data_IF_071774899007
#
_entry.id   IF_071774899007
#
_cell.length_a   1.000
_cell.length_b   1.000
_cell.length_c   1.000
_cell.angle_alpha   90.00
_cell.angle_beta   90.00
_cell.angle_gamma   90.00
#
_symmetry.space_group_name_H-M   'P 1'
#
loop_
_entity.id
_entity.type
_entity.pdbx_description
1 polymer ?
#
# COMPACT_ATOMS: atom_id res chain seq x y z
N UNK A 1 3.67 -10.79 -7.43
CA UNK A 1 3.33 -10.56 -9.02
C UNK A 1 4.45 -11.41 -9.74
N UNK A 2 3.96 -12.51 -10.65
CA UNK A 2 5.12 -13.14 -11.58
C UNK A 2 5.04 -12.62 -12.48
N UNK A 3 6.48 -12.35 -13.41
CA UNK A 3 6.82 -12.14 -14.82
C UNK A 3 7.95 -12.46 -14.90
N UNK A 4 8.30 -12.99 -16.34
CA UNK A 4 9.27 -13.09 -16.81
C UNK A 4 10.55 -14.09 -15.80
N UNK A 5 9.68 -14.75 -14.89
CA UNK A 5 10.66 -15.72 -14.55
C UNK A 5 10.92 -15.03 -13.14
N UNK A 6 10.47 -14.19 -13.11
CA UNK A 6 10.81 -13.28 -11.44
C UNK A 6 9.63 -13.32 -10.61
N UNK A 7 9.72 -12.54 -9.04
CA UNK A 7 8.35 -12.91 -8.83
C UNK A 7 8.91 -11.07 -7.90
N UNK A 8 8.28 -10.52 -8.19
CA UNK A 8 8.09 -9.15 -7.74
C UNK A 8 7.01 -8.44 -6.49
N UNK A 9 7.88 -8.25 -5.80
CA UNK A 9 7.15 -7.73 -4.07
C UNK A 9 6.73 -6.24 -3.77
N UNK A 10 5.82 -5.60 -3.84
CA UNK A 10 5.07 -4.35 -3.54
C UNK A 10 4.85 -4.14 -2.22
N UNK A 11 5.08 -3.21 -1.42
CA UNK A 11 3.76 -2.76 0.07
C UNK A 11 4.07 -4.10 1.11
N UNK A 12 3.39 -4.29 1.48
CA UNK A 12 3.60 -5.06 2.68
C UNK A 12 3.57 -4.03 4.25
N UNK A 13 4.06 -4.52 5.26
CA UNK A 13 5.02 -3.67 6.59
C UNK A 13 5.83 -4.86 7.46
N UNK A 14 6.51 -4.47 7.71
CA UNK A 14 7.24 -5.31 9.11
C UNK A 14 6.75 -4.89 10.54
N UNK A 15 6.10 -5.95 11.18
CA UNK A 15 5.73 -5.93 12.03
C UNK A 15 6.91 -5.61 13.29
N UNK A 16 6.72 -5.45 14.54
CA UNK A 16 7.85 -4.59 15.11
C UNK A 16 7.95 -6.35 16.22
N UNK A 17 9.44 -6.78 16.11
CA UNK A 17 10.12 -7.66 17.32
C UNK A 17 11.07 -6.73 17.91
N UNK A 18 10.89 -6.19 19.18
CA UNK A 18 11.87 -5.84 20.04
C UNK A 18 11.35 -4.16 20.25
N UNK A 19 10.44 -3.69 20.64
CA UNK A 19 9.86 -2.04 20.42
C UNK A 19 10.54 -1.22 19.47
N UNK A 20 10.87 -1.63 18.03
CA UNK A 20 11.27 -0.95 17.16
C UNK A 20 10.24 0.04 16.85
N UNK A 21 10.31 1.12 15.30
CA UNK A 21 8.99 1.72 14.99
C UNK A 21 9.51 0.68 13.72
N UNK A 22 7.87 0.55 13.45
CA UNK A 22 6.74 -0.13 12.18
C UNK A 22 7.87 0.21 10.50
N UNK A 23 8.24 -0.40 10.25
CA UNK A 23 8.38 -0.19 8.75
C UNK A 23 7.30 -0.47 7.51
N UNK A 24 6.92 0.51 6.60
CA UNK A 24 6.47 0.50 5.74
C UNK A 24 6.73 0.67 4.42
N UNK A 25 7.44 -0.18 4.05
CA UNK A 25 7.87 -0.45 2.55
C UNK A 25 7.53 0.35 1.57
N UNK A 26 8.47 1.47 1.02
CA UNK A 26 8.37 2.18 -0.02
C UNK A 26 9.17 1.88 -1.21
N UNK A 27 9.48 0.75 -1.65
CA UNK A 27 9.97 0.19 -2.37
C UNK A 27 9.35 -1.35 -3.37
N UNK A 28 10.18 -1.48 -4.13
CA UNK A 28 9.64 -2.53 -5.00
C UNK A 28 10.56 -3.97 -4.64
N UNK A 29 10.54 -5.22 -4.50
CA UNK A 29 11.57 -6.05 -4.19
C UNK A 29 11.50 -7.17 -5.16
N UNK A 30 12.50 -7.48 -5.92
CA UNK A 30 12.61 -8.75 -7.08
C UNK A 30 13.35 -10.07 -6.58
N UNK A 31 12.25 -11.27 -6.42
CA UNK A 31 13.08 -12.33 -6.10
C UNK A 31 13.56 -12.97 -7.58
N UNK A 32 14.48 -13.57 -7.34
CA UNK A 32 15.77 -14.64 -8.70
C UNK A 32 15.39 -15.95 -8.27
N UNK A 33 14.17 -16.44 -8.51
CA UNK A 33 14.30 -17.67 -8.47
C UNK A 33 15.47 -18.96 -9.01
N UNK A 34 16.11 -18.58 -9.47
CA UNK A 34 17.75 -19.17 -10.11
C UNK A 34 18.56 -18.82 -9.04
N UNK A 35 18.44 -18.47 -8.43
CA UNK A 35 19.65 -17.73 -7.46
C UNK A 35 19.11 -17.78 -5.80
N UNK A 36 17.90 -18.03 -5.72
CA UNK A 36 16.48 -17.64 -4.56
C UNK A 36 17.37 -16.28 -3.68
N UNK A 37 17.53 -15.51 -4.38
CA UNK A 37 17.93 -14.54 -3.71
C UNK A 37 16.73 -13.19 -3.97
N UNK A 38 16.77 -12.14 -2.85
CA UNK A 38 15.69 -11.14 -3.43
C UNK A 38 16.59 -10.17 -3.08
N UNK A 39 16.75 -8.70 -3.85
CA UNK A 39 17.69 -7.69 -4.16
C UNK A 39 16.27 -6.28 -4.57
N UNK A 40 16.58 -5.12 -4.15
CA UNK A 40 15.79 -4.49 -4.75
C UNK A 40 15.75 -3.71 -5.64
N UNK A 41 14.48 -3.68 -6.58
CA UNK A 41 14.02 -3.57 -8.29
C UNK A 41 14.28 -2.07 -8.20
N UNK A 42 13.36 -1.51 -7.67
CA UNK A 42 13.29 -0.03 -7.55
C UNK A 42 12.72 1.00 -6.71
N UNK A 43 12.49 2.00 -6.18
CA UNK A 43 11.69 2.74 -5.55
C UNK A 43 10.78 3.32 -5.91
N UNK A 44 9.58 3.48 -5.09
CA UNK A 44 8.42 4.08 -5.41
C UNK A 44 8.17 5.27 -5.77
N UNK A 45 7.70 5.88 -6.83
CA UNK A 45 7.97 7.47 -6.85
C UNK A 45 7.30 8.56 -6.06
N UNK A 46 7.48 8.81 -5.09
CA UNK A 46 6.85 9.77 -4.07
C UNK A 46 5.50 10.20 -5.40
N UNK A 47 4.61 10.87 -4.38
CA UNK A 47 3.26 12.11 -4.55
C UNK A 47 4.15 13.17 -5.22
N UNK A 48 3.46 13.75 -6.38
CA UNK A 48 3.38 14.98 -6.53
C UNK A 48 4.09 16.22 -5.54
N UNK A 49 3.64 16.37 -4.04
CA UNK A 49 3.96 17.14 -3.39
C UNK A 49 4.78 16.62 -2.33
N UNK A 50 5.67 15.22 -2.99
CA UNK A 50 6.62 14.77 -2.25
C UNK A 50 6.84 14.02 -1.29
N UNK A 51 5.48 13.86 -0.83
CA UNK A 51 4.87 12.90 0.86
C UNK A 51 5.49 10.98 0.02
N UNK A 52 5.50 10.71 0.51
CA UNK A 52 6.32 8.76 0.32
C UNK A 52 4.85 8.26 0.11
N UNK A 53 5.28 7.61 -0.74
CA UNK A 53 4.13 6.59 -1.21
C UNK A 53 4.19 4.89 -0.94
N UNK A 54 3.39 3.93 -0.72
CA UNK A 54 3.52 2.50 -0.37
C UNK A 54 2.13 2.13 -1.36
N UNK A 55 2.80 0.81 -1.53
CA UNK A 55 1.66 0.11 -1.82
C UNK A 55 0.89 -1.14 -1.20
N UNK A 56 1.33 -1.05 0.32
CA UNK A 56 0.31 -1.79 1.38
C UNK A 56 -1.13 -1.52 0.78
N UNK A 57 -0.89 -3.07 0.81
CA UNK A 57 -2.63 -3.09 0.58
C UNK A 57 -3.11 -3.07 -0.46
N UNK A 58 -2.35 -2.67 -1.09
CA UNK A 58 -2.72 -2.73 -2.99
C UNK A 58 -2.99 -4.03 -3.75
N UNK A 59 -3.31 -3.66 -4.82
CA UNK A 59 -3.09 -4.73 -5.53
C UNK A 59 -2.21 -4.85 -7.11
N UNK A 60 -1.95 -5.36 -7.99
CA UNK A 60 -0.68 -5.23 -8.94
C UNK A 60 -1.59 -6.48 -9.68
N UNK A 61 -1.43 -6.00 -11.14
CA UNK A 61 -1.54 -7.53 -12.50
C UNK A 61 0.05 -7.17 -13.42
N UNK A 62 -0.14 -7.54 -13.96
CA UNK A 62 1.01 -7.99 -15.76
C UNK A 62 0.18 -7.24 -16.56
N UNK A 63 0.92 -6.37 -17.42
CA UNK A 63 0.10 -5.96 -18.25
C UNK A 63 1.14 -5.27 -19.82
N UNK A 64 0.75 -6.15 -20.75
CA UNK A 64 1.15 -6.59 -21.42
C UNK A 64 2.66 -7.84 -21.72
N UNK A 65 4.15 -7.43 -21.94
CA UNK A 65 4.76 -8.50 -21.58
C UNK A 65 5.74 -8.26 -20.51
N UNK A 66 6.22 -7.07 -20.62
CA UNK A 66 7.23 -6.14 -19.80
C UNK A 66 6.72 -4.92 -18.77
N UNK A 67 5.56 -4.83 -18.71
CA UNK A 67 4.87 -4.07 -17.46
C UNK A 67 4.02 -4.61 -16.28
N UNK A 68 4.05 -3.93 -15.69
CA UNK A 68 3.49 -4.18 -14.51
C UNK A 68 2.56 -3.06 -13.95
N UNK A 69 1.31 -3.16 -13.65
CA UNK A 69 0.52 -1.86 -13.25
C UNK A 69 -0.43 -2.53 -11.65
N UNK A 70 0.16 -0.98 -11.12
CA UNK A 70 -0.21 -0.93 -9.37
C UNK A 70 -0.96 -0.38 -9.06
N UNK A 71 -1.80 -0.44 -8.08
CA UNK A 71 -2.99 0.39 -7.81
C UNK A 71 -3.20 0.26 -6.90
N UNK A 72 -4.18 1.33 -6.48
CA UNK A 72 -4.96 1.36 -4.30
C UNK A 72 -3.82 0.81 -3.22
N UNK A 73 -4.44 0.63 -2.51
CA UNK A 73 -4.08 0.72 -0.99
C UNK A 73 -3.31 1.70 -0.25
N UNK A 74 -3.07 1.46 1.05
CA UNK A 74 -3.48 2.57 2.00
C UNK A 74 -2.26 3.78 2.01
N UNK A 75 -2.92 5.16 2.41
CA UNK A 75 -1.81 5.94 2.88
C UNK A 75 -0.96 5.94 3.69
N UNK A 76 0.76 6.29 3.30
CA UNK A 76 2.00 5.95 4.12
C UNK A 76 1.74 6.12 5.37
N UNK A 77 1.64 7.76 5.40
CA UNK A 77 1.35 8.47 6.83
C UNK A 77 0.44 7.80 7.76
N UNK A 78 -1.08 7.92 7.24
CA UNK A 78 -2.01 7.32 8.06
C UNK A 78 -2.01 6.17 8.09
N UNK A 79 -1.28 5.01 7.37
CA UNK A 79 -1.33 3.33 8.19
C UNK A 79 0.48 3.31 9.03
N UNK A 80 1.39 4.35 8.34
CA UNK A 80 2.32 4.12 9.37
C UNK A 80 2.25 4.54 11.04
N UNK A 81 1.36 6.13 11.37
CA UNK A 81 0.81 5.70 12.46
C UNK A 81 0.11 4.86 13.14
N UNK A 82 -0.98 4.19 12.24
CA UNK A 82 -1.67 3.81 12.99
C UNK A 82 -1.17 2.68 13.15
N UNK A 83 -0.31 1.81 12.55
CA UNK A 83 0.73 0.43 13.35
C UNK A 83 1.90 1.13 14.20
N UNK A 84 2.09 2.35 14.32
CA UNK A 84 2.97 2.55 15.28
C UNK A 84 2.63 2.74 16.75
N UNK A 85 1.15 3.57 16.78
CA UNK A 85 0.40 3.58 18.18
C UNK A 85 0.14 2.53 18.97
N UNK A 86 0.01 1.52 18.68
CA UNK A 86 0.18 0.23 19.71
C UNK A 86 1.43 0.57 20.58
N UNK A 87 2.75 0.78 19.95
CA UNK A 87 4.45 0.19 20.07
C UNK A 87 4.15 2.00 21.01
N UNK A 88 4.06 3.17 20.48
CA UNK A 88 3.86 4.13 21.82
C UNK A 88 2.82 3.82 22.60
N UNK A 89 1.86 3.89 22.57
CA UNK A 89 1.08 3.22 24.04
C UNK A 89 1.91 2.13 24.82
N UNK A 90 2.55 1.13 24.62
CA UNK A 90 3.15 0.23 25.29
C UNK A 90 4.36 1.54 26.10
N UNK A 91 5.09 1.66 25.45
CA UNK A 91 6.10 2.93 25.61
C UNK A 91 5.61 3.76 27.18
N UNK A 92 4.64 4.64 26.64
CA UNK A 92 3.86 5.44 27.05
C UNK A 92 3.37 5.07 28.58
N UNK A 93 2.75 3.27 28.73
CA UNK A 93 2.40 2.75 29.99
C UNK A 93 3.68 2.31 30.62
N UNK A 94 4.54 1.99 30.01
CA UNK A 94 5.81 1.39 30.53
C UNK A 94 6.79 2.75 31.46
N UNK A 95 6.82 3.76 30.88
CA UNK A 95 7.13 5.36 31.53
C UNK A 95 6.13 6.19 32.43
N UNK A 96 4.30 5.08 32.52
CA UNK A 96 3.54 5.83 33.84
C UNK A 96 3.18 7.12 32.95
N UNK A 97 3.56 7.12 31.86
CA UNK A 97 2.90 8.92 31.15
C UNK A 97 1.20 8.84 30.52
N UNK A 98 0.71 9.31 31.95
CA UNK A 98 -0.57 9.24 31.70
C UNK A 98 -0.96 10.09 30.85
N UNK A 99 -0.58 11.20 30.38
CA UNK A 99 -1.06 12.34 29.18
C UNK A 99 -0.86 11.30 28.08
N UNK A 100 0.36 11.18 27.56
CA UNK A 100 0.65 10.16 26.62
C UNK A 100 -0.27 8.90 26.42
N UNK A 101 -0.65 8.23 27.46
CA UNK A 101 -1.50 7.22 27.36
C UNK A 101 -3.05 7.89 27.13
N UNK A 102 -3.59 8.57 27.61
CA UNK A 102 -4.79 9.38 27.43
C UNK A 102 -5.11 9.72 26.05
N UNK A 103 -4.15 10.82 25.42
CA UNK A 103 -3.85 11.24 23.81
C UNK A 103 -3.57 10.03 23.02
N UNK A 104 -2.89 8.68 23.03
CA UNK A 104 -3.09 7.88 22.42
C UNK A 104 -4.50 7.00 22.56
N UNK A 105 -4.50 6.69 23.20
CA UNK A 105 -6.19 6.18 23.24
C UNK A 105 -7.47 6.58 22.40
N UNK A 106 -7.27 8.18 22.89
CA UNK A 106 -7.86 8.97 22.00
C UNK A 106 -8.15 8.64 20.68
N UNK A 107 -6.62 9.00 20.37
CA UNK A 107 -6.45 8.93 18.67
C UNK A 107 -6.96 7.76 18.27
N UNK A 108 -6.51 6.27 18.71
CA UNK A 108 -6.72 4.94 18.34
C UNK A 108 -8.77 5.67 18.36
N UNK A 109 -9.52 5.59 19.35
CA UNK A 109 -10.94 5.64 19.03
C UNK A 109 -11.15 6.68 18.37
N UNK A 110 -10.02 7.79 17.86
CA UNK A 110 -11.12 8.31 16.66
C UNK A 110 -10.82 7.48 15.53
N UNK A 111 -9.46 7.42 15.20
CA UNK A 111 -9.12 6.63 13.90
C UNK A 111 -10.43 5.97 12.98
N UNK A 112 -11.17 5.37 14.08
CA UNK A 112 -11.96 4.09 13.62
C UNK A 112 -12.81 4.90 13.14
N UNK A 113 -13.23 5.94 13.32
CA UNK A 113 -14.56 6.76 13.06
C UNK A 113 -14.18 8.32 12.04
N UNK A 114 -12.84 8.13 11.26
CA UNK A 114 -12.85 9.28 10.49
C UNK A 114 -13.62 8.33 9.25
N UNK A 115 -14.24 9.57 8.52
CA UNK A 115 -15.02 9.19 7.29
C UNK A 115 -13.87 8.94 5.97
N UNK A 116 -14.67 8.45 4.91
CA UNK A 116 -13.48 7.16 4.04
C UNK A 116 -12.32 8.06 3.86
N UNK A 117 -12.45 9.46 3.44
CA UNK A 117 -11.93 10.68 2.69
C UNK A 117 -10.31 10.72 3.37
N UNK A 118 -10.59 11.19 5.01
CA UNK A 118 -9.73 10.96 6.04
C UNK A 118 -8.56 10.07 5.39
N UNK A 119 -8.34 8.70 5.06
CA UNK A 119 -7.43 7.75 4.97
C UNK A 119 -6.57 8.15 4.00
N UNK A 120 -7.45 8.77 2.83
CA UNK A 120 -6.70 9.11 1.70
C UNK A 120 -5.72 8.04 0.67
N UNK A 121 -6.87 6.90 1.02
CA UNK A 121 -6.26 5.68 0.17
C UNK A 121 -5.69 6.12 -0.72
N UNK A 122 -4.60 5.39 -1.82
CA UNK A 122 -4.27 5.63 -2.98
C UNK A 122 -5.29 5.52 -4.24
N UNK A 123 -5.00 6.57 -5.16
CA UNK A 123 -6.13 6.92 -5.94
C UNK A 123 -5.27 6.42 -7.58
N UNK A 124 -3.77 6.36 -7.39
CA UNK A 124 -2.95 6.96 -8.50
C UNK A 124 -2.90 5.61 -9.62
N UNK A 125 -2.90 5.13 -10.82
CA UNK A 125 -2.89 3.96 -11.51
C UNK A 125 -1.26 4.09 -12.00
N UNK A 126 -0.18 3.34 -11.03
CA UNK A 126 1.33 3.35 -11.85
C UNK A 126 1.54 2.13 -12.32
N UNK A 127 2.40 2.91 -13.39
CA UNK A 127 2.84 1.19 -14.26
C UNK A 127 4.24 1.63 -14.15
N UNK A 128 4.80 0.38 -14.09
CA UNK A 128 6.53 -0.20 -14.00
C UNK A 128 6.86 -0.55 -15.52
N UNK A 129 7.56 -0.28 -16.10
CA UNK A 129 8.10 -0.81 -17.14
C UNK A 129 9.50 -1.38 -16.80
N UNK A 130 9.29 -2.76 -16.95
CA UNK A 130 10.67 -3.85 -16.68
C UNK A 130 11.99 -3.91 -17.40
N UNK A 131 11.23 -3.10 -19.35
CA UNK A 131 12.62 -3.06 -20.06
C UNK A 131 13.31 -1.75 -19.73
N UNK A 132 12.98 -0.78 -19.44
CA UNK A 132 13.42 0.52 -18.99
C UNK A 132 13.67 1.15 -17.53
N UNK A 133 12.81 0.79 -17.08
CA UNK A 133 13.27 0.50 -15.61
C UNK A 133 12.31 1.55 -15.41
N UNK A 134 11.24 2.40 -15.85
CA UNK A 134 10.70 3.36 -15.35
C UNK A 134 9.36 3.43 -14.83
N UNK A 135 9.10 4.03 -13.77
CA UNK A 135 7.67 4.61 -13.69
C UNK A 135 6.81 5.50 -14.58
N UNK A 136 5.68 5.42 -14.90
CA UNK A 136 4.62 6.18 -14.98
C UNK A 136 3.32 6.40 -14.53
N UNK A 137 2.50 7.45 -14.20
CA UNK A 137 1.68 7.67 -13.70
C UNK A 137 0.52 7.58 -14.62
N UNK A 138 -0.33 7.01 -15.05
CA UNK A 138 -1.67 6.56 -15.67
C UNK A 138 -2.79 7.20 -15.47
N UNK A 139 -2.77 8.12 -14.46
CA UNK A 139 -3.85 9.27 -13.82
C UNK A 139 -4.70 8.49 -12.71
N UNK A 140 -5.26 9.48 -12.00
CA UNK A 140 -5.90 9.19 -10.61
C UNK A 140 -7.03 8.51 -11.37
N UNK A 141 -8.05 7.53 -10.01
CA UNK A 141 -9.31 7.47 -10.46
C UNK A 141 -10.10 6.91 -8.77
N UNK A 142 -10.49 7.21 -8.22
CA UNK A 142 -11.19 7.59 -6.99
C UNK A 142 -11.82 5.89 -6.66
N UNK A 143 -12.05 4.98 -8.04
CA UNK A 143 -12.25 4.02 -7.69
C UNK A 143 -11.62 2.95 -7.34
N UNK A 144 -9.76 3.52 -7.47
CA UNK A 144 -8.55 2.53 -7.17
C UNK A 144 -8.32 2.77 -5.22
N UNK A 145 -9.17 3.70 -5.19
CA UNK A 145 -8.94 4.20 -3.34
C UNK A 145 -9.49 3.13 -2.39
N UNK A 146 -8.60 1.96 -2.63
CA UNK A 146 -8.90 1.26 -1.74
C UNK A 146 -7.94 -0.22 -1.25
N UNK A 147 -7.75 -1.32 -0.28
CA UNK A 147 -7.18 -2.04 0.20
C UNK A 147 -7.65 -3.08 -0.01
N UNK A 148 -6.77 -4.44 0.07
CA UNK A 148 -6.97 -5.64 -0.26
C UNK A 148 -7.93 -5.77 -1.41
N UNK A 149 -8.23 -5.20 -2.12
CA UNK A 149 -8.58 -5.37 -4.05
C UNK A 149 -7.68 -6.56 -4.72
N UNK A 150 -8.91 -7.32 -5.39
CA UNK A 150 -8.36 -8.09 -6.39
C UNK A 150 -8.07 -7.31 -7.99
N UNK A 151 -7.18 -7.53 -8.56
CA UNK A 151 -7.63 -6.91 -10.06
C UNK A 151 -6.83 -8.00 -11.18
N UNK A 152 -7.60 -7.63 -12.17
CA UNK A 152 -6.95 -8.81 -13.41
C UNK A 152 -7.56 -7.55 -14.82
N UNK A 153 -6.60 -8.60 -15.62
CA UNK A 153 -6.67 -7.85 -17.25
C UNK A 153 -7.27 -8.57 -18.13
N UNK A 154 -8.45 -8.78 -19.00
CA UNK A 154 -9.23 -9.58 -20.11
C UNK A 154 -9.56 -8.58 -21.48
N UNK A 155 -9.26 -8.74 -21.89
CA UNK A 155 -9.50 -8.49 -23.39
C UNK A 155 -9.20 -6.96 -23.33
N UNK A 156 -8.34 -6.43 -23.04
CA UNK A 156 -7.33 -5.17 -22.67
C UNK A 156 -8.57 -4.41 -22.23
N UNK A 157 -9.19 -4.74 -20.95
CA UNK A 157 -9.94 -3.93 -19.91
C UNK A 157 -9.04 -4.47 -18.55
N UNK A 158 -9.35 -3.81 -17.93
CA UNK A 158 -8.94 -3.56 -16.25
C UNK A 158 -10.03 -3.48 -15.55
N UNK A 159 -10.08 -4.43 -14.56
CA UNK A 159 -11.17 -4.82 -13.47
C UNK A 159 -10.79 -5.32 -12.45
N UNK A 160 -10.95 -4.13 -11.44
CA UNK A 160 -11.00 -4.18 -10.04
C UNK A 160 -12.32 -4.32 -9.36
N UNK A 161 -11.63 -5.21 -7.81
CA UNK A 161 -12.74 -5.99 -7.75
C UNK A 161 -12.96 -5.87 -6.26
N UNK A 162 -14.03 -5.82 -5.08
CA UNK A 162 -14.13 -5.76 -3.80
C UNK A 162 -12.94 -4.74 -3.34
N UNK A 163 -12.57 -4.88 -2.02
CA UNK A 163 -11.77 -3.79 -1.05
C UNK A 163 -12.25 -3.60 -0.15
N UNK A 164 -11.57 -3.06 0.49
CA UNK A 164 -11.66 -1.95 1.74
C UNK A 164 -11.62 -0.69 1.69
N UNK A 165 -12.56 0.32 2.14
CA UNK A 165 -12.48 1.67 2.11
C UNK A 165 -11.69 2.29 2.71
N UNK A 166 -11.92 2.02 4.26
CA UNK A 166 -11.18 2.15 5.17
C UNK A 166 -11.30 1.17 6.41
N UNK A 167 -10.79 1.18 7.51
CA UNK A 167 -10.77 -0.16 8.51
C UNK A 167 -12.46 -0.92 9.09
N UNK A 168 -12.54 -1.58 9.21
CA UNK A 168 -13.51 -2.56 8.88
C UNK A 168 -15.02 -2.20 7.88
N UNK A 169 -14.60 -1.17 6.95
CA UNK A 169 -15.59 -0.63 5.64
C UNK A 169 -15.04 -1.57 4.53
N UNK A 170 -16.05 -2.33 4.09
CA UNK A 170 -15.34 -3.19 3.06
C UNK A 170 -16.79 -2.39 1.93
N UNK A 171 -16.20 -2.46 0.06
CA UNK A 171 -17.21 -2.75 -0.91
C UNK A 171 -17.25 -4.02 -1.50
N UNK A 172 -18.43 -4.05 -1.95
CA UNK A 172 -18.75 -5.28 -3.15
C UNK A 172 -18.55 -4.96 -4.88
N UNK A 173 -18.33 -3.56 -4.67
CA UNK A 173 -18.43 -3.21 -6.15
C UNK A 173 -16.88 -3.54 -6.91
N UNK A 174 -17.47 -3.51 -8.04
CA UNK A 174 -16.61 -3.92 -9.50
C UNK A 174 -16.45 -3.08 -10.40
N UNK A 175 -15.33 -2.42 -10.63
CA UNK A 175 -15.23 -1.38 -11.76
C UNK A 175 -13.99 -1.74 -12.61
N UNK A 176 -15.04 -1.22 -13.61
CA UNK A 176 -13.85 -1.73 -15.03
C UNK A 176 -13.38 -0.21 -15.99
N UNK A 177 -12.05 -0.41 -16.40
CA UNK A 177 -11.88 0.74 -17.49
C UNK A 177 -11.21 -0.38 -18.38
N UNK A 178 -11.45 0.49 -19.62
CA UNK A 178 -10.55 -0.16 -20.83
C UNK A 178 -8.91 0.81 -20.89
N UNK A 179 -8.05 -0.55 -21.02
CA UNK A 179 -6.72 0.15 -21.09
C UNK A 179 -6.19 0.75 -22.38
#
# INVERSE_FOLDING_TARGET
MCIRDSIYLAGGFQPILNEEEPIVPTDVLVFDPATFTWQQETVLPPFKDGANRTLTGGCAVTFQTDKILFMGGVNYDCFLAAIARPIHLAKAEAARDSAAITRLEAEAKAYMHHPVEWYRFNTTLLQYDLSTKAWSDLGEYEQLARAGAGAVIQDGRLTIINGELKPGIRTPQVNQAKL
#
